data_IF_163149522279
#
_entry.id   IF_163149522279
#
_cell.length_a   1.000
_cell.length_b   1.000
_cell.length_c   1.000
_cell.angle_alpha   90.00
_cell.angle_beta   90.00
_cell.angle_gamma   90.00
#
_symmetry.space_group_name_H-M   'P 1'
#
loop_
_entity.id
_entity.type
_entity.pdbx_description
1 polymer ?
#
# COMPACT_ATOMS: atom_id res chain seq x y z
N UNK A 1 -35.72 0.17 -31.65
CA UNK A 1 -34.75 0.90 -30.72
C UNK A 1 -34.36 0.59 -29.87
N UNK A 2 -33.31 0.64 -29.25
CA UNK A 2 -32.65 -0.53 -27.74
C UNK A 2 -32.38 0.87 -26.63
N UNK A 3 -32.38 0.45 -25.52
CA UNK A 3 -32.06 1.29 -24.10
C UNK A 3 -30.85 0.12 -23.55
N UNK A 4 -29.74 0.36 -23.18
CA UNK A 4 -29.07 -0.63 -22.37
C UNK A 4 -28.52 -1.62 -22.76
N UNK A 5 -28.91 -1.63 -24.42
CA UNK A 5 -28.71 -3.19 -24.73
C UNK A 5 -29.40 -3.83 -24.74
N UNK A 6 -31.11 -3.18 -24.39
CA UNK A 6 -32.46 -4.03 -24.86
C UNK A 6 -32.92 -3.43 -25.55
N UNK A 7 -34.02 -4.28 -26.11
CA UNK A 7 -34.81 -4.09 -27.32
C UNK A 7 -36.08 -3.11 -26.58
N UNK A 8 -36.04 -1.96 -27.43
CA UNK A 8 -37.39 -1.43 -26.57
C UNK A 8 -38.71 -1.17 -27.75
N UNK A 9 -38.41 -1.25 -28.79
CA UNK A 9 -38.97 -1.54 -30.14
C UNK A 9 -38.62 -2.27 -31.22
N UNK A 10 -39.63 -2.52 -32.25
CA UNK A 10 -39.31 -3.65 -33.16
C UNK A 10 -39.99 -3.05 -34.12
N UNK A 11 -39.84 -3.64 -35.27
CA UNK A 11 -40.38 -3.71 -36.75
C UNK A 11 -39.97 -5.14 -37.59
N UNK A 12 -40.84 -6.16 -37.74
CA UNK A 12 -40.67 -7.19 -37.68
C UNK A 12 -40.07 -8.29 -36.86
N UNK A 13 -39.96 -9.40 -36.76
CA UNK A 13 -39.25 -10.20 -35.99
C UNK A 13 -37.40 -10.46 -36.51
N UNK A 14 -36.80 -10.14 -35.58
CA UNK A 14 -35.30 -10.09 -36.08
C UNK A 14 -34.86 -11.42 -36.24
N UNK A 15 -35.44 -12.85 -36.27
CA UNK A 15 -35.06 -13.42 -36.02
C UNK A 15 -35.27 -14.39 -37.78
N UNK A 16 -36.32 -13.71 -38.06
CA UNK A 16 -37.15 -14.23 -39.52
C UNK A 16 -36.52 -13.93 -40.57
N UNK A 17 -36.56 -14.44 -41.87
CA UNK A 17 -36.57 -13.89 -43.01
C UNK A 17 -37.92 -12.75 -43.77
N UNK A 18 -37.82 -11.93 -43.31
CA UNK A 18 -39.11 -11.01 -44.43
C UNK A 18 -39.81 -11.18 -45.10
N UNK A 19 -39.30 -12.01 -45.96
CA UNK A 19 -40.12 -12.62 -47.20
C UNK A 19 -41.07 -13.04 -47.55
N UNK A 20 -42.03 -12.19 -47.55
CA UNK A 20 -43.73 -13.11 -47.70
C UNK A 20 -44.13 -12.99 -46.51
N UNK A 21 -43.58 -12.24 -45.21
CA UNK A 21 -44.29 -11.80 -44.11
C UNK A 21 -45.08 -10.59 -44.13
N UNK A 22 -45.36 -10.29 -43.26
CA UNK A 22 -46.79 -9.09 -42.72
C UNK A 22 -45.93 -7.75 -43.24
N UNK A 23 -44.67 -7.86 -42.59
CA UNK A 23 -43.77 -6.49 -42.62
C UNK A 23 -42.58 -6.90 -43.77
N UNK A 24 -43.07 -7.47 -44.89
CA UNK A 24 -42.21 -7.23 -46.03
C UNK A 24 -42.73 -5.93 -46.33
N UNK A 25 -41.49 -5.11 -47.19
CA UNK A 25 -41.92 -4.03 -47.75
C UNK A 25 -41.13 -3.47 -48.77
N UNK A 26 -40.51 -4.59 -49.47
CA UNK A 26 -39.85 -4.55 -51.09
C UNK A 26 -40.80 -3.45 -51.67
N UNK A 27 -40.31 -2.37 -52.15
CA UNK A 27 -40.59 -1.42 -53.09
C UNK A 27 -42.46 -0.95 -52.63
N UNK A 28 -42.09 -1.01 -51.51
CA UNK A 28 -43.73 -0.79 -50.64
C UNK A 28 -43.44 0.33 -49.42
N UNK A 29 -44.26 0.27 -48.57
CA UNK A 29 -44.12 0.96 -47.15
C UNK A 29 -44.93 0.66 -45.91
N UNK A 30 -44.27 0.77 -44.85
CA UNK A 30 -44.88 0.60 -43.66
C UNK A 30 -45.31 1.84 -42.99
N UNK A 31 -46.39 1.71 -42.28
CA UNK A 31 -47.05 3.18 -41.43
C UNK A 31 -47.22 3.02 -40.25
N UNK A 32 -46.97 3.43 -38.86
CA UNK A 32 -46.98 3.50 -37.08
C UNK A 32 -48.70 3.63 -37.50
N UNK A 33 -49.42 3.01 -37.03
CA UNK A 33 -50.89 3.27 -36.63
C UNK A 33 -50.71 4.07 -35.67
N UNK A 34 -51.08 6.04 -35.31
CA UNK A 34 -51.53 6.46 -34.42
C UNK A 34 -51.93 5.99 -33.15
N UNK A 35 -51.48 6.95 -32.25
CA UNK A 35 -51.32 6.07 -30.46
C UNK A 35 -50.95 4.47 -30.33
N UNK A 36 -50.23 4.06 -30.97
CA UNK A 36 -49.87 2.72 -31.19
C UNK A 36 -48.25 2.85 -30.59
N UNK A 37 -47.13 1.61 -30.02
CA UNK A 37 -46.03 1.53 -30.10
C UNK A 37 -45.67 2.48 -28.70
N UNK A 38 -44.32 2.51 -28.30
CA UNK A 38 -43.22 1.50 -28.82
C UNK A 38 -43.75 -0.31 -28.58
N UNK A 39 -43.64 -0.78 -29.44
CA UNK A 39 -43.76 -2.46 -29.60
C UNK A 39 -43.11 -3.76 -28.72
N UNK A 40 -42.08 -2.69 -27.97
CA UNK A 40 -41.10 -3.55 -26.85
C UNK A 40 -40.24 -4.81 -28.07
N UNK A 41 -40.35 -5.74 -27.24
CA UNK A 41 -39.05 -7.13 -27.91
C UNK A 41 -39.99 -7.61 -29.16
N UNK A 42 -41.62 -7.55 -29.16
CA UNK A 42 -42.14 -8.66 -29.55
C UNK A 42 -43.06 -7.42 -30.91
N UNK A 43 -42.90 -8.22 -31.95
CA UNK A 43 -43.31 -7.12 -33.10
C UNK A 43 -45.11 -6.99 -33.41
N UNK A 44 -45.72 -6.17 -33.02
CA UNK A 44 -47.65 -6.18 -33.18
C UNK A 44 -47.55 -5.68 -34.22
N UNK A 45 -48.46 -6.29 -35.16
CA UNK A 45 -48.57 -6.18 -36.35
C UNK A 45 -49.44 -5.32 -36.49
N UNK A 46 -50.81 -5.44 -35.64
CA UNK A 46 -52.07 -4.15 -35.40
C UNK A 46 -51.21 -3.05 -34.99
N UNK A 47 -50.03 -2.51 -35.14
CA UNK A 47 -49.51 -1.36 -34.49
C UNK A 47 -49.39 -0.83 -35.76
N UNK A 48 -49.20 -1.54 -37.22
CA UNK A 48 -48.64 -1.49 -38.73
C UNK A 48 -49.87 -1.03 -39.78
N UNK A 49 -49.72 0.08 -40.39
CA UNK A 49 -50.48 -0.39 -41.82
C UNK A 49 -49.37 -0.59 -42.90
N UNK A 50 -49.53 -1.28 -43.45
CA UNK A 50 -48.42 -1.79 -44.62
C UNK A 50 -49.40 -1.28 -46.38
N UNK A 51 -48.87 -0.96 -47.27
CA UNK A 51 -49.23 -1.30 -48.63
C UNK A 51 -48.84 -2.22 -49.44
N UNK A 52 -48.54 -3.28 -48.39
CA UNK A 52 -48.14 -4.56 -49.16
C UNK A 52 -46.35 -4.62 -50.04
N UNK A 53 -45.95 -5.08 -50.98
CA UNK A 53 -45.32 -5.22 -51.67
C UNK A 53 -45.52 -4.82 -52.89
N UNK A 54 -44.57 -3.93 -53.92
CA UNK A 54 -43.85 -3.68 -55.09
C UNK A 54 -45.28 -2.40 -55.16
N UNK A 55 -46.03 -1.83 -54.27
CA UNK A 55 -46.91 -0.71 -54.07
C UNK A 55 -46.51 0.75 -54.97
N UNK A 56 -45.38 0.94 -54.93
CA UNK A 56 -44.61 1.88 -55.81
C UNK A 56 -43.92 1.67 -56.80
N UNK A 57 -44.12 0.25 -57.30
CA UNK A 57 -43.83 0.11 -59.14
C UNK A 57 -44.54 0.86 -59.96
N UNK A 58 -43.45 1.58 -61.05
CA UNK A 58 -44.04 2.04 -62.02
C UNK A 58 -44.85 3.43 -61.96
N UNK A 59 -44.31 3.93 -60.11
CA UNK A 59 -45.11 4.89 -59.98
C UNK A 59 -44.25 6.15 -60.19
N UNK A 60 -44.65 7.16 -60.37
CA UNK A 60 -43.56 8.94 -60.66
C UNK A 60 -43.96 9.60 -59.43
N UNK A 61 -45.09 9.36 -58.92
CA UNK A 61 -45.33 10.24 -57.58
C UNK A 61 -45.91 9.52 -56.64
N UNK A 62 -45.98 9.64 -55.26
CA UNK A 62 -47.04 9.16 -54.26
C UNK A 62 -48.46 9.94 -54.64
N UNK A 63 -48.79 10.48 -55.47
CA UNK A 63 -50.25 10.65 -55.55
C UNK A 63 -50.48 10.30 -56.95
N UNK A 64 -49.95 9.26 -57.56
CA UNK A 64 -49.99 8.33 -58.67
C UNK A 64 -50.11 6.98 -57.85
N UNK A 65 -49.79 6.39 -57.03
CA UNK A 65 -49.63 5.21 -56.48
C UNK A 65 -51.17 4.68 -56.00
N UNK A 66 -50.82 3.67 -56.51
CA UNK A 66 -52.86 2.67 -56.29
C UNK A 66 -53.13 2.92 -54.43
N UNK A 67 -51.95 2.73 -53.18
CA UNK A 67 -51.64 2.86 -52.35
C UNK A 67 -50.53 4.05 -51.68
N UNK A 68 -51.21 5.22 -52.02
CA UNK A 68 -49.92 6.35 -51.48
C UNK A 68 -49.60 6.40 -49.95
N UNK A 69 -48.16 6.72 -49.69
CA UNK A 69 -47.38 6.50 -48.28
C UNK A 69 -48.40 7.72 -48.01
N UNK A 70 -48.46 7.59 -46.62
CA UNK A 70 -49.62 8.56 -45.60
C UNK A 70 -48.70 9.45 -45.52
N UNK A 71 -48.78 10.59 -45.96
CA UNK A 71 -48.35 12.27 -45.96
C UNK A 71 -48.54 12.33 -44.85
N UNK A 72 -48.16 12.25 -43.46
CA UNK A 72 -48.07 13.43 -42.09
C UNK A 72 -49.07 12.68 -41.28
N UNK A 73 -49.51 11.47 -41.07
CA UNK A 73 -50.74 11.48 -40.10
C UNK A 73 -50.49 10.67 -38.85
N UNK A 74 -49.20 9.92 -38.61
CA UNK A 74 -48.81 9.34 -37.51
C UNK A 74 -49.11 10.88 -36.45
N UNK A 75 -50.27 10.39 -35.35
CA UNK A 75 -50.32 11.25 -34.05
C UNK A 75 -49.85 10.28 -33.16
N UNK A 76 -49.38 10.97 -32.03
CA UNK A 76 -49.28 10.50 -30.88
C UNK A 76 -49.65 11.12 -29.58
N UNK A 77 -51.35 10.94 -29.11
CA UNK A 77 -52.42 11.65 -28.27
C UNK A 77 -51.67 11.00 -27.17
N UNK A 78 -50.98 11.92 -26.62
CA UNK A 78 -50.33 11.83 -25.24
C UNK A 78 -51.27 12.13 -23.81
N UNK A 79 -51.63 10.78 -23.06
CA UNK A 79 -52.88 11.25 -21.98
C UNK A 79 -51.32 11.57 -21.00
N UNK A 80 -50.97 12.59 -21.09
CA UNK A 80 -49.80 13.57 -20.39
C UNK A 80 -48.53 12.66 -20.83
N UNK A 81 -47.62 13.91 -20.35
CA UNK A 81 -46.24 13.59 -20.85
C UNK A 81 -45.82 12.42 -20.73
N UNK A 82 -45.83 11.43 -21.63
CA UNK A 82 -44.93 10.19 -21.78
C UNK A 82 -43.58 10.78 -21.99
N UNK A 83 -43.05 11.05 -21.42
CA UNK A 83 -41.33 10.88 -21.67
C UNK A 83 -40.78 9.65 -21.22
N UNK A 84 -39.60 9.11 -22.72
CA UNK A 84 -39.13 8.02 -23.02
C UNK A 84 -37.33 8.57 -22.02
N UNK A 85 -37.96 8.18 -20.68
CA UNK A 85 -36.51 8.08 -20.25
C UNK A 85 -35.72 6.64 -19.74
N UNK A 86 -34.52 6.87 -20.61
CA UNK A 86 -33.71 5.71 -20.42
C UNK A 86 -32.47 6.03 -19.38
N UNK A 87 -32.57 5.49 -18.44
CA UNK A 87 -31.39 5.86 -17.04
C UNK A 87 -30.69 4.59 -17.10
N UNK A 88 -29.46 4.71 -17.26
CA UNK A 88 -28.10 3.59 -16.99
C UNK A 88 -27.95 4.45 -15.51
N UNK A 89 -27.83 3.17 -14.58
CA UNK A 89 -26.83 3.23 -13.12
C UNK A 89 -25.25 3.47 -13.37
N UNK A 90 -24.63 4.02 -13.39
CA UNK A 90 -23.48 4.45 -12.91
C UNK A 90 -22.96 4.00 -11.44
N UNK A 91 -22.32 3.24 -10.95
CA UNK A 91 -21.69 3.62 -9.92
C UNK A 91 -20.43 3.60 -10.10
N UNK A 92 -19.67 4.53 -9.11
CA UNK A 92 -18.66 5.14 -8.94
C UNK A 92 -17.75 4.82 -7.68
N UNK A 93 -16.43 3.79 -7.39
CA UNK A 93 -16.77 3.21 -6.10
C UNK A 93 -15.07 4.15 -5.41
N UNK A 94 -14.91 4.88 -4.27
CA UNK A 94 -13.64 5.48 -4.05
C UNK A 94 -12.65 4.35 -3.37
N UNK A 95 -11.70 4.46 -4.10
CA UNK A 95 -9.96 3.94 -3.60
C UNK A 95 -10.25 4.01 -2.02
N UNK A 96 -9.71 3.41 -1.22
CA UNK A 96 -9.10 3.44 0.25
C UNK A 96 -8.02 4.20 0.83
N UNK A 97 -8.23 4.68 1.56
CA UNK A 97 -7.13 5.62 2.04
C UNK A 97 -5.94 4.95 2.86
N UNK A 98 -4.90 4.94 2.75
CA UNK A 98 -4.33 4.62 4.50
C UNK A 98 -2.89 5.75 4.13
N UNK A 99 -2.21 5.60 5.07
CA UNK A 99 -1.47 5.87 6.44
C UNK A 99 -0.36 5.21 6.87
N UNK A 100 0.81 4.65 6.66
CA UNK A 100 1.19 3.23 7.55
C UNK A 100 2.06 4.31 8.31
N UNK A 101 1.80 5.96 8.55
CA UNK A 101 3.08 6.05 9.95
C UNK A 101 3.98 6.73 9.28
N UNK A 102 4.99 7.41 10.01
CA UNK A 102 6.35 7.96 9.71
C UNK A 102 7.79 6.99 10.14
N UNK A 103 8.06 7.02 9.16
CA UNK A 103 10.18 6.47 9.58
C UNK A 103 10.45 6.58 11.10
N UNK A 104 10.86 5.62 11.72
CA UNK A 104 11.42 5.36 13.05
C UNK A 104 12.92 5.09 12.56
N UNK A 105 13.53 5.80 13.94
CA UNK A 105 14.63 5.07 14.37
C UNK A 105 14.39 4.27 15.79
N UNK A 106 14.95 3.01 15.76
CA UNK A 106 14.92 2.49 16.94
C UNK A 106 16.02 1.57 17.73
N UNK A 107 16.46 1.63 18.71
CA UNK A 107 17.50 0.76 19.52
C UNK A 107 17.16 -0.58 19.87
N UNK A 108 18.39 -0.93 19.36
CA UNK A 108 18.12 -2.83 19.41
C UNK A 108 17.52 -3.46 18.61
N UNK A 109 17.06 -4.78 19.31
CA UNK A 109 15.71 -5.57 18.03
C UNK A 109 14.65 -5.84 19.30
N UNK A 110 14.15 -4.04 19.91
CA UNK A 110 12.83 -4.25 21.01
C UNK A 110 11.76 -4.08 20.38
N UNK A 111 10.58 -4.59 20.63
CA UNK A 111 9.29 -4.12 20.03
C UNK A 111 9.34 -2.82 19.67
N UNK A 112 8.64 -1.99 18.46
CA UNK A 112 8.38 -0.77 17.70
C UNK A 112 7.13 -0.74 17.75
N UNK A 113 6.26 0.49 17.96
CA UNK A 113 4.64 0.45 17.98
C UNK A 113 4.44 1.03 16.59
N UNK A 114 3.72 0.34 15.90
CA UNK A 114 3.54 0.81 14.62
C UNK A 114 1.92 1.21 14.93
N UNK A 115 1.31 2.27 13.94
CA UNK A 115 -0.07 3.02 13.95
C UNK A 115 -0.28 3.22 12.81
N UNK A 116 -0.75 2.18 12.05
CA UNK A 116 -1.28 3.05 10.41
C UNK A 116 -2.75 3.29 10.71
N UNK A 117 -2.84 4.40 9.80
CA UNK A 117 -4.07 5.02 9.88
C UNK A 117 -4.38 4.60 8.42
N UNK A 118 -6.25 4.47 8.32
CA UNK A 118 -6.71 3.81 6.85
C UNK A 118 -8.17 4.36 7.65
N UNK A 119 -9.13 4.26 6.35
CA UNK A 119 -10.37 4.42 6.17
C UNK A 119 -11.18 2.97 6.59
N UNK A 120 -10.48 2.11 6.10
CA UNK A 120 -11.15 0.08 6.11
C UNK A 120 -9.56 -0.27 6.94
N UNK A 121 -9.89 -1.75 7.00
CA UNK A 121 -9.08 -2.49 7.80
C UNK A 121 -8.23 -2.92 6.90
N UNK A 122 -6.72 -3.25 7.29
CA UNK A 122 -5.72 -3.89 6.65
C UNK A 122 -5.01 -4.84 7.61
N UNK A 123 -3.87 -4.96 6.57
CA UNK A 123 -2.29 -6.00 7.70
C UNK A 123 -1.48 -5.24 7.32
N UNK A 124 -0.65 -5.65 7.77
CA UNK A 124 1.05 -5.06 7.98
C UNK A 124 1.55 -6.42 7.24
N UNK A 125 2.56 -6.42 7.06
CA UNK A 125 3.42 -7.33 5.99
C UNK A 125 5.37 -6.87 5.92
N UNK A 126 6.18 -7.35 5.71
CA UNK A 126 7.30 -7.14 5.81
C UNK A 126 8.37 -7.68 6.59
N UNK A 127 9.66 -6.94 6.56
CA UNK A 127 10.48 -7.61 7.38
C UNK A 127 10.67 -9.74 7.93
N UNK A 128 11.52 -10.08 8.72
CA UNK A 128 11.69 -10.72 9.00
C UNK A 128 11.58 -11.46 10.16
N UNK A 129 11.29 -10.13 11.34
CA UNK A 129 10.87 -9.97 12.28
C UNK A 129 9.35 -10.35 12.45
N UNK A 130 8.85 -10.49 13.62
CA UNK A 130 7.34 -10.53 14.00
C UNK A 130 6.67 -9.57 14.58
N UNK A 131 5.44 -9.40 14.19
CA UNK A 131 3.99 -8.66 14.29
C UNK A 131 3.48 -9.18 15.94
N UNK A 132 3.05 -8.57 16.55
CA UNK A 132 2.30 -8.89 17.87
C UNK A 132 0.84 -8.83 16.89
N UNK A 133 0.09 -8.51 15.94
CA UNK A 133 -0.88 -9.12 15.50
C UNK A 133 -0.69 -7.76 14.44
N UNK A 134 -0.87 -8.62 13.04
CA UNK A 134 -0.67 -8.52 11.70
C UNK A 134 -1.54 -7.61 11.51
N UNK A 135 -2.88 -7.82 11.82
CA UNK A 135 -4.49 -7.62 11.34
C UNK A 135 -5.08 -5.80 11.65
N UNK A 136 -4.37 -5.54 12.82
CA UNK A 136 -4.08 -4.46 13.17
C UNK A 136 -3.41 -3.29 13.46
N UNK A 137 -4.13 -2.40 12.77
CA UNK A 137 -3.76 -1.28 12.47
C UNK A 137 -2.73 -0.53 13.97
N UNK A 138 -2.76 -0.74 14.32
CA UNK A 138 -1.81 -0.31 16.19
C UNK A 138 -1.49 -1.88 16.55
N UNK A 139 -0.35 -2.08 16.68
CA UNK A 139 0.02 -2.95 16.64
C UNK A 139 1.58 -3.29 17.25
N UNK A 140 2.36 -3.87 17.25
CA UNK A 140 3.68 -3.73 17.51
C UNK A 140 4.76 -4.35 16.59
N UNK A 141 6.00 -4.26 16.39
CA UNK A 141 6.55 -5.33 15.63
C UNK A 141 8.33 -5.29 16.34
N UNK A 142 8.78 -7.03 16.40
CA UNK A 142 9.69 -7.19 16.87
C UNK A 142 10.87 -7.91 15.67
N UNK A 143 11.70 -6.94 15.99
CA UNK A 143 12.63 -7.35 14.81
C UNK A 143 13.39 -8.57 15.27
N UNK A 144 13.83 -9.36 13.92
CA UNK A 144 14.85 -10.20 13.84
C UNK A 144 16.37 -9.65 14.17
N UNK A 145 16.62 -10.81 14.96
CA UNK A 145 18.39 -9.97 15.17
C UNK A 145 19.11 -10.14 14.30
N UNK A 146 18.87 -10.67 13.12
CA UNK A 146 19.52 -10.36 11.89
C UNK A 146 19.59 -8.98 11.01
N UNK A 147 17.87 -8.43 11.38
CA UNK A 147 17.79 -6.67 10.98
C UNK A 147 18.38 -5.87 12.15
N UNK A 148 19.21 -5.93 12.65
CA UNK A 148 19.54 -5.28 13.76
C UNK A 148 20.95 -4.25 12.88
N UNK A 149 20.99 -2.87 12.61
CA UNK A 149 21.81 -2.86 11.83
C UNK A 149 21.37 -2.12 10.43
N UNK A 150 20.40 -2.79 10.53
CA UNK A 150 19.76 -2.43 9.00
C UNK A 150 18.32 -1.60 9.10
N UNK A 151 17.80 -1.21 7.84
CA UNK A 151 16.62 -0.41 7.75
C UNK A 151 15.82 -1.83 7.01
N UNK A 152 14.70 -1.77 7.88
CA UNK A 152 13.26 -2.97 7.63
C UNK A 152 12.10 -1.62 6.61
N UNK A 153 11.61 -2.16 6.06
CA UNK A 153 10.23 -1.89 4.91
C UNK A 153 9.56 -2.32 5.71
N UNK A 154 8.36 -2.04 6.53
CA UNK A 154 7.31 -2.73 6.35
C UNK A 154 6.16 -1.83 5.91
N UNK A 155 5.15 -3.18 5.31
CA UNK A 155 3.97 -2.41 4.39
C UNK A 155 2.57 -2.50 5.10
N UNK A 156 1.59 -1.60 5.37
CA UNK A 156 0.39 -1.79 5.89
C UNK A 156 -0.30 -1.79 4.46
N UNK A 157 -1.76 -3.02 3.96
CA UNK A 157 -2.49 -3.44 2.50
C UNK A 157 -3.48 -3.33 3.62
N UNK A 158 -4.29 -2.12 2.87
CA UNK A 158 -6.20 -2.20 3.12
C UNK A 158 -6.44 -3.13 2.66
N UNK A 159 -7.35 -3.55 2.89
CA UNK A 159 -8.40 -4.41 2.38
C UNK A 159 -9.06 -3.92 1.12
N UNK A 160 -9.40 -4.74 -0.04
CA UNK A 160 -10.56 -3.84 -1.13
C UNK A 160 -11.91 -3.85 -0.92
N UNK A 161 -12.29 -2.60 -1.23
CA UNK A 161 -13.69 -2.30 -0.58
C UNK A 161 -14.73 -2.70 -1.63
N UNK A 162 -14.26 -3.00 -2.71
CA UNK A 162 -15.09 -3.77 -3.30
C UNK A 162 -15.07 -5.24 -3.98
N UNK A 163 -14.17 -5.67 -3.02
CA UNK A 163 -13.77 -7.07 -3.53
C UNK A 163 -12.76 -7.39 -4.77
N UNK A 164 -12.41 -8.75 -5.32
CA UNK A 164 -10.99 -8.81 -6.39
C UNK A 164 -12.14 -8.67 -7.45
N UNK A 165 -13.13 -8.43 -7.68
CA UNK A 165 -13.62 -8.06 -9.15
C UNK A 165 -13.97 -6.87 -9.41
N UNK A 166 -14.03 -5.84 -7.92
CA UNK A 166 -14.25 -4.59 -8.38
C UNK A 166 -13.22 -3.38 -9.18
N UNK A 167 -13.70 -2.33 -9.45
CA UNK A 167 -12.72 -1.13 -10.32
C UNK A 167 -11.68 -0.86 -9.33
N UNK A 168 -12.11 -0.92 -8.24
CA UNK A 168 -10.98 -0.65 -7.24
C UNK A 168 -9.88 -1.67 -6.50
N UNK A 169 -8.77 -0.96 -5.78
CA UNK A 169 -7.92 -2.07 -5.37
C UNK A 169 -8.02 -1.70 -3.61
N UNK A 170 -6.97 -2.72 -3.16
CA UNK A 170 -6.55 -2.47 -1.81
C UNK A 170 -5.86 -1.42 -1.97
N UNK A 171 -5.12 -0.12 -1.06
CA UNK A 171 -4.38 1.02 -0.61
C UNK A 171 -3.06 0.12 0.22
N UNK A 172 -1.86 1.05 -0.44
CA UNK A 172 -0.45 0.32 0.27
C UNK A 172 0.10 1.63 0.69
N UNK A 173 0.49 1.23 1.85
CA UNK A 173 1.26 2.53 2.95
C UNK A 173 2.54 1.74 3.27
N UNK A 174 3.67 2.31 3.33
CA UNK A 174 4.99 1.75 3.94
C UNK A 174 5.37 2.66 4.52
N UNK A 175 6.16 1.86 5.90
CA UNK A 175 6.90 2.71 6.64
C UNK A 175 8.78 2.44 7.07
N UNK A 176 9.75 2.96 7.22
CA UNK A 176 10.78 2.37 7.62
C UNK A 176 11.28 2.78 8.93
N UNK A 177 11.78 1.25 8.83
CA UNK A 177 12.29 1.19 11.04
C UNK A 177 13.69 0.66 10.26
N UNK A 178 14.62 1.70 11.18
CA UNK A 178 15.57 1.61 11.37
C UNK A 178 16.43 1.16 12.28
N UNK A 179 16.66 -0.05 12.53
CA UNK A 179 17.44 -0.61 13.80
C UNK A 179 18.79 -0.44 13.72
N UNK A 180 19.13 0.42 15.28
CA UNK A 180 20.43 0.84 15.01
C UNK A 180 20.86 -0.12 16.56
N UNK A 181 22.15 -0.68 16.28
CA UNK A 181 22.86 -1.25 17.16
C UNK A 181 23.15 -1.07 18.96
N UNK A 182 23.03 -1.50 19.69
CA UNK A 182 22.97 -0.94 21.05
C UNK A 182 24.85 -1.05 21.20
N UNK A 183 24.93 -0.31 22.06
CA UNK A 183 26.70 0.55 22.05
C UNK A 183 27.05 -0.29 23.52
N UNK A 184 28.07 -1.20 22.91
CA UNK A 184 28.61 -2.04 23.53
C UNK A 184 29.95 -1.65 23.69
N UNK A 185 30.88 -1.30 24.32
CA UNK A 185 31.92 -0.98 24.33
C UNK A 185 33.39 -1.93 25.29
N UNK A 186 32.52 -3.22 26.01
CA UNK A 186 33.38 -3.90 26.59
C UNK A 186 34.35 -4.44 25.92
N UNK A 187 35.77 -4.30 26.91
CA UNK A 187 36.87 -4.81 26.30
C UNK A 187 37.31 -5.32 27.32
N UNK A 188 38.80 -6.42 26.91
CA UNK A 188 39.89 -6.97 27.70
C UNK A 188 40.95 -7.18 27.58
N UNK A 189 42.10 -7.00 27.83
CA UNK A 189 43.31 -7.01 27.57
C UNK A 189 43.66 -8.60 28.31
N UNK A 190 44.02 -9.46 27.43
CA UNK A 190 44.77 -10.83 28.49
C UNK A 190 45.51 -10.97 29.64
N UNK A 191 45.68 -9.54 30.01
CA UNK A 191 46.64 -9.62 31.92
C UNK A 191 45.91 -8.02 32.48
N UNK A 192 46.50 -7.88 33.45
CA UNK A 192 46.38 -6.47 33.98
C UNK A 192 47.71 -5.93 34.37
N UNK A 193 48.79 -7.10 34.04
CA UNK A 193 49.76 -6.24 34.46
C UNK A 193 50.73 -6.99 33.12
N UNK A 194 52.09 -6.11 32.48
CA UNK A 194 52.64 -6.36 31.99
C UNK A 194 54.76 -6.21 31.83
N UNK A 195 55.57 -6.88 31.55
CA UNK A 195 56.44 -6.31 31.33
C UNK A 195 56.80 -5.37 30.22
N UNK A 196 57.44 -4.41 30.51
CA UNK A 196 57.85 -3.77 29.54
C UNK A 196 58.60 -4.26 27.61
N UNK A 197 59.52 -5.36 28.65
CA UNK A 197 60.12 -6.30 27.26
C UNK A 197 59.41 -7.40 26.99
N UNK A 198 58.08 -7.56 27.54
CA UNK A 198 56.96 -8.58 27.27
C UNK A 198 56.56 -8.64 26.09
N UNK A 199 55.60 -10.00 25.83
CA UNK A 199 55.27 -9.49 23.96
C UNK A 199 53.86 -8.57 24.47
N UNK A 200 53.24 -8.02 23.40
CA UNK A 200 52.17 -7.26 23.02
C UNK A 200 50.79 -7.61 23.87
N UNK A 201 50.01 -6.59 24.39
CA UNK A 201 48.62 -7.22 24.99
C UNK A 201 47.53 -7.96 23.80
N UNK A 202 47.27 -8.61 24.29
CA UNK A 202 46.25 -9.62 23.51
C UNK A 202 44.49 -8.91 24.03
N UNK A 203 43.70 -8.11 23.05
CA UNK A 203 42.68 -7.25 22.92
C UNK A 203 41.84 -8.39 22.74
N UNK A 204 40.33 -8.35 23.74
CA UNK A 204 39.40 -9.23 23.34
C UNK A 204 38.29 -8.53 23.80
N UNK A 205 37.40 -9.15 22.88
CA UNK A 205 35.74 -8.58 23.43
C UNK A 205 35.05 -10.17 23.38
N UNK A 206 33.91 -9.85 24.78
CA UNK A 206 33.08 -10.65 24.89
C UNK A 206 31.94 -10.49 24.37
N UNK A 207 31.14 -9.18 24.70
CA UNK A 207 29.97 -8.69 24.13
C UNK A 207 30.12 -7.52 23.23
N UNK A 208 31.25 -6.65 23.66
CA UNK A 208 31.60 -5.12 22.81
C UNK A 208 31.86 -5.08 21.97
N UNK A 209 32.35 -4.12 20.87
CA UNK A 209 32.93 -3.92 20.02
C UNK A 209 34.00 -2.61 20.13
N UNK A 210 34.96 -3.09 18.32
CA UNK A 210 35.80 -2.03 18.21
C UNK A 210 35.13 -0.15 17.93
N UNK A 211 35.64 0.66 19.02
CA UNK A 211 34.60 2.09 18.74
C UNK A 211 36.69 2.67 18.40
N UNK A 212 36.43 3.98 19.16
CA UNK A 212 37.57 5.00 19.27
C UNK A 212 38.41 4.27 20.31
N UNK A 213 39.79 4.28 20.57
CA UNK A 213 40.92 3.64 21.43
C UNK A 213 41.22 5.64 22.18
N UNK A 214 41.89 5.31 23.17
CA UNK A 214 42.14 6.84 23.74
C UNK A 214 42.67 5.91 25.32
N UNK A 215 43.61 6.62 25.88
CA UNK A 215 44.36 6.59 27.22
C UNK A 215 44.39 7.71 27.83
N UNK A 216 44.06 8.21 29.08
CA UNK A 216 45.21 8.72 29.70
C UNK A 216 46.22 8.15 30.97
N UNK A 217 46.87 8.80 31.44
CA UNK A 217 48.27 8.78 32.06
C UNK A 217 47.89 8.69 33.58
N UNK A 218 48.17 7.87 34.44
CA UNK A 218 47.57 8.06 36.10
C UNK A 218 49.12 8.15 36.83
N UNK A 219 50.19 7.13 35.90
CA UNK A 219 51.26 7.69 36.82
C UNK A 219 52.68 6.92 36.01
N UNK A 220 53.76 7.74 36.37
CA UNK A 220 54.57 7.23 34.80
C UNK A 220 54.73 7.86 33.72
N UNK A 221 54.94 7.41 32.93
CA UNK A 221 54.23 7.91 31.04
C UNK A 221 55.99 8.81 30.60
N UNK A 222 55.50 10.07 29.70
CA UNK A 222 54.05 9.81 29.03
C UNK A 222 53.62 9.18 28.00
N UNK A 223 54.23 8.16 27.07
CA UNK A 223 53.54 7.51 26.30
C UNK A 223 53.36 6.42 26.20
N UNK A 224 51.83 6.00 25.96
CA UNK A 224 51.15 4.55 25.51
C UNK A 224 51.48 4.41 24.21
N UNK A 225 51.61 3.81 23.51
CA UNK A 225 51.94 3.16 21.78
C UNK A 225 50.43 2.53 21.83
N UNK A 226 49.59 3.09 21.93
CA UNK A 226 47.88 2.54 21.45
C UNK A 226 47.55 2.71 20.17
N UNK A 227 46.85 1.83 19.39
CA UNK A 227 46.16 1.86 18.28
C UNK A 227 44.90 2.49 18.26
N UNK A 228 44.43 4.05 17.48
CA UNK A 228 43.01 4.73 18.43
C UNK A 228 42.02 3.86 17.20
N UNK A 229 42.50 3.10 16.25
CA UNK A 229 41.24 2.07 15.87
C UNK A 229 41.16 0.81 16.01
N UNK A 230 42.56 0.00 16.44
CA UNK A 230 42.00 -1.38 16.76
C UNK A 230 42.36 -1.74 18.18
N UNK A 231 42.89 -1.05 19.43
CA UNK A 231 43.05 -0.84 20.48
C UNK A 231 44.51 -1.70 20.84
N UNK A 232 45.23 -2.03 19.51
CA UNK A 232 46.27 -3.02 19.61
C UNK A 232 47.63 -2.17 20.58
N UNK A 233 48.20 -2.17 21.85
CA UNK A 233 49.35 -1.76 22.30
C UNK A 233 50.63 -2.35 22.04
N UNK A 234 51.56 -1.34 21.42
CA UNK A 234 52.64 -1.41 21.33
C UNK A 234 53.93 -1.83 22.84
N UNK A 235 54.11 -2.56 23.24
CA UNK A 235 55.09 -2.38 24.78
C UNK A 235 56.13 -1.90 24.56
N UNK A 236 56.85 -2.25 23.54
CA UNK A 236 58.06 -1.57 23.24
C UNK A 236 58.38 -0.09 23.05
N UNK A 237 57.07 0.12 22.38
CA UNK A 237 56.64 1.90 22.10
C UNK A 237 56.58 2.66 23.15
N UNK A 238 56.37 2.02 24.65
CA UNK A 238 55.52 2.35 25.79
C UNK A 238 56.41 3.14 26.75
N UNK A 239 56.26 4.10 27.75
CA UNK A 239 56.45 4.36 28.69
C UNK A 239 56.30 3.57 29.62
N UNK A 240 57.60 3.20 31.20
CA UNK A 240 56.84 2.27 32.30
C UNK A 240 55.84 3.64 32.97
N UNK A 241 54.45 2.80 32.98
CA UNK A 241 53.25 3.61 33.70
C UNK A 241 52.19 2.69 34.07
N UNK A 242 51.11 3.49 34.73
CA UNK A 242 49.71 3.09 34.42
C UNK A 242 49.00 3.89 34.01
N UNK A 243 48.13 3.03 32.90
CA UNK A 243 47.20 3.71 31.90
C UNK A 243 46.05 3.27 32.00
N UNK A 244 45.13 4.30 32.07
CA UNK A 244 43.52 3.97 31.85
C UNK A 244 43.08 4.15 30.14
N UNK A 245 42.79 3.14 29.82
CA UNK A 245 42.50 2.94 28.18
C UNK A 245 41.12 2.50 28.29
N UNK A 246 40.39 3.79 27.64
CA UNK A 246 38.81 3.70 26.90
C UNK A 246 39.09 3.74 25.46
N UNK A 247 37.93 2.78 25.56
CA UNK A 247 37.22 2.95 24.30
C UNK A 247 35.81 2.97 23.80
N UNK A 248 35.40 4.12 22.92
CA UNK A 248 34.37 5.08 22.82
C UNK A 248 33.64 4.33 21.89
N UNK A 249 32.70 3.59 21.76
CA UNK A 249 31.99 2.49 20.60
C UNK A 249 30.55 3.69 20.58
N UNK A 250 30.11 4.39 19.14
CA UNK A 250 28.87 4.63 18.50
C UNK A 250 27.75 3.45 18.73
N UNK A 251 26.76 3.88 19.21
CA UNK A 251 25.75 3.21 18.99
C UNK A 251 24.46 4.45 19.82
N UNK A 252 23.30 3.64 20.08
CA UNK A 252 22.13 3.94 20.84
C UNK A 252 22.06 3.15 21.68
N UNK A 253 21.40 3.56 23.06
CA UNK A 253 21.06 3.29 23.92
C UNK A 253 21.07 3.86 25.61
N UNK A 254 19.94 3.45 26.66
CA UNK A 254 20.56 4.26 27.77
C UNK A 254 21.30 3.94 28.38
N UNK A 255 22.19 4.78 28.91
CA UNK A 255 23.31 4.86 30.44
C UNK A 255 22.27 3.60 31.75
N UNK A 256 22.12 3.05 31.40
CA UNK A 256 21.93 2.44 32.73
C UNK A 256 22.85 1.89 34.22
N UNK A 257 22.89 2.68 35.11
CA UNK A 257 23.57 2.58 36.42
C UNK A 257 22.82 1.37 37.22
N UNK A 258 23.44 0.32 37.49
CA UNK A 258 23.17 -0.86 38.17
C UNK A 258 24.08 -1.09 39.47
N UNK A 259 23.39 -1.22 40.43
CA UNK A 259 23.89 -1.57 41.52
C UNK A 259 23.79 -1.27 42.91
N UNK A 260 24.25 -2.43 44.01
CA UNK A 260 23.66 -1.06 45.57
C UNK A 260 24.57 -0.72 46.12
N UNK A 261 23.68 0.84 46.15
CA UNK A 261 24.38 1.55 46.92
C UNK A 261 24.41 1.32 48.21
N UNK A 262 25.37 0.61 48.73
CA UNK A 262 25.24 1.24 50.41
C UNK A 262 26.37 0.98 50.59
N UNK A 263 26.50 1.86 52.22
CA UNK A 263 27.17 2.48 52.99
C UNK A 263 27.15 3.82 53.64
N UNK A 264 27.06 3.90 55.32
CA UNK A 264 26.85 4.78 55.79
C UNK A 264 28.19 6.65 55.39
N UNK A 265 27.65 7.37 54.92
CA UNK A 265 28.67 8.57 54.73
C UNK A 265 27.97 9.74 55.48
N UNK A 266 28.10 10.31 56.83
CA UNK A 266 29.07 11.67 56.75
C UNK A 266 29.70 11.99 56.01
N UNK A 267 29.36 13.28 55.13
CA UNK A 267 30.16 14.04 53.69
C UNK A 267 29.96 13.73 52.70
N UNK A 268 28.79 14.66 52.08
CA UNK A 268 28.23 14.49 50.64
C UNK A 268 29.25 14.63 49.12
N UNK A 269 29.37 13.44 48.79
CA UNK A 269 30.02 13.08 47.94
C UNK A 269 28.99 12.86 47.08
N UNK A 270 28.45 12.82 45.47
CA UNK A 270 27.63 12.16 44.71
C UNK A 270 28.59 10.41 44.61
N UNK A 271 27.75 9.41 45.22
CA UNK A 271 27.63 8.15 45.20
C UNK A 271 27.43 7.28 43.70
N UNK A 272 26.87 8.17 42.76
CA UNK A 272 26.65 7.67 41.62
C UNK A 272 27.06 9.25 40.77
N UNK A 273 27.61 9.40 39.72
CA UNK A 273 27.00 10.04 38.25
C UNK A 273 27.39 9.27 37.04
#
# INVERSE_FOLDING_TARGET
>A
LFCNGQVIDVFGDINVDGTGEPWDHLDGWAYRVSNTGPDGTTFVLGNWTFSGTNALDNETTNATAAIPFPIGTFSFACPGDMSFVCIQTIVINAPPFVDAGGDQIVCGGGPVNLAAVSDVDGSWSGGLGTFGDANSASTTYTADPSEIGTTVVLTYTTIDPDGVDGPCSGAVGTVQITFVPEADAEFSYDADEYCPNGVDPVLSHTSGSDGIYTYAVVSGGPTLALDPETGAIDLSGSDQGTYDVTNTVSGCGNLVISGVIDGPVTGGLPKAV
#
